data_IF_213827876611
#
_entry.id   IF_213827876611
#
_cell.length_a   1.000
_cell.length_b   1.000
_cell.length_c   1.000
_cell.angle_alpha   90.00
_cell.angle_beta   90.00
_cell.angle_gamma   90.00
#
_symmetry.space_group_name_H-M   'P 1'
#
loop_
_entity.id
_entity.type
_entity.pdbx_description
1 polymer ?
#
# COMPACT_ATOMS: atom_id res chain seq x y z
N UNK A 1 -43.58 33.98 7.07
CA UNK A 1 -44.42 33.73 6.13
C UNK A 1 -43.98 32.88 5.06
N UNK A 2 -44.62 31.82 4.78
CA UNK A 2 -44.26 30.77 3.28
C UNK A 2 -43.34 30.13 3.61
N UNK A 3 -43.57 28.73 3.95
CA UNK A 3 -43.18 27.70 3.51
C UNK A 3 -43.19 27.10 2.22
N UNK A 4 -42.78 26.66 1.68
CA UNK A 4 -42.74 25.61 0.31
C UNK A 4 -42.64 24.94 0.03
N UNK A 5 -42.96 23.17 0.60
CA UNK A 5 -42.62 21.96 0.33
C UNK A 5 -42.63 21.54 -0.83
N UNK A 6 -41.53 20.85 -1.50
CA UNK A 6 -42.17 20.07 -2.68
C UNK A 6 -41.62 18.73 -2.67
N UNK A 7 -42.92 17.68 -2.88
CA UNK A 7 -43.17 16.55 -2.72
C UNK A 7 -43.06 16.24 -3.90
N UNK A 8 -41.45 16.15 -4.67
CA UNK A 8 -42.28 14.86 -5.84
C UNK A 8 -41.94 13.47 -5.87
N UNK A 9 -43.34 12.97 -6.05
CA UNK A 9 -43.20 11.68 -5.98
C UNK A 9 -42.74 11.26 -7.49
N UNK A 10 -42.10 10.28 -7.74
CA UNK A 10 -42.21 9.48 -8.53
C UNK A 10 -42.07 8.41 -8.71
N UNK A 11 -43.38 8.11 -9.41
CA UNK A 11 -43.84 6.48 -9.50
C UNK A 11 -43.05 5.72 -10.68
N UNK A 12 -42.40 4.93 -10.31
CA UNK A 12 -41.56 4.21 -11.23
C UNK A 12 -42.49 2.97 -11.74
N UNK A 13 -42.58 2.69 -12.67
CA UNK A 13 -43.37 1.54 -13.51
C UNK A 13 -42.58 0.50 -13.26
N UNK A 14 -42.99 -1.08 -12.39
CA UNK A 14 -42.38 -2.19 -12.95
C UNK A 14 -42.88 -2.49 -14.35
N UNK A 15 -41.54 -3.02 -15.07
CA UNK A 15 -41.70 -3.53 -16.32
C UNK A 15 -41.40 -5.06 -16.15
N UNK A 16 -42.31 -5.83 -16.29
CA UNK A 16 -42.65 -7.42 -16.26
C UNK A 16 -42.10 -8.08 -17.14
N UNK A 17 -41.16 -8.59 -17.57
CA UNK A 17 -40.34 -9.24 -18.25
C UNK A 17 -41.09 -11.32 -18.25
N UNK A 18 -41.43 -11.07 -19.30
CA UNK A 18 -42.00 -12.61 -19.07
C UNK A 18 -40.71 -13.24 -20.21
N UNK A 19 -40.25 -14.28 -19.37
CA UNK A 19 -39.29 -15.20 -20.27
C UNK A 19 -39.79 -16.28 -20.50
N UNK A 20 -40.32 -16.20 -21.84
CA UNK A 20 -40.68 -17.60 -22.53
C UNK A 20 -39.63 -18.66 -22.92
N UNK A 21 -39.91 -19.35 -21.47
CA UNK A 21 -38.85 -20.69 -22.14
C UNK A 21 -39.28 -21.75 -22.86
N UNK A 22 -38.63 -21.57 -24.21
CA UNK A 22 -38.61 -22.50 -25.35
C UNK A 22 -38.16 -24.08 -24.94
N UNK A 23 -38.26 -24.85 -24.40
CA UNK A 23 -38.27 -25.83 -24.48
C UNK A 23 -37.09 -26.15 -25.81
N UNK A 24 -36.06 -26.59 -26.01
CA UNK A 24 -35.07 -26.99 -27.54
C UNK A 24 -34.37 -28.27 -26.64
N UNK A 25 -34.89 -28.90 -27.10
CA UNK A 25 -34.17 -30.55 -27.14
C UNK A 25 -32.91 -30.68 -27.81
N UNK A 26 -31.82 -30.37 -26.87
CA UNK A 26 -30.73 -30.63 -28.05
C UNK A 26 -30.06 -32.04 -27.63
N UNK A 27 -29.93 -32.92 -28.96
CA UNK A 27 -29.67 -34.49 -29.03
C UNK A 27 -28.38 -34.21 -28.33
N UNK A 28 -27.74 -34.12 -27.01
CA UNK A 28 -26.01 -34.77 -27.38
C UNK A 28 -25.32 -35.76 -27.78
N UNK A 29 -24.78 -35.85 -28.77
CA UNK A 29 -23.39 -36.89 -29.27
C UNK A 29 -23.09 -37.31 -27.80
N UNK A 30 -23.35 -38.88 -27.77
CA UNK A 30 -22.21 -39.32 -26.61
C UNK A 30 -20.94 -39.44 -26.99
N UNK A 31 -20.05 -38.39 -26.82
CA UNK A 31 -18.91 -37.97 -26.61
C UNK A 31 -17.97 -38.21 -25.16
N UNK A 32 -17.07 -39.36 -25.75
CA UNK A 32 -15.49 -39.55 -24.51
C UNK A 32 -16.07 -38.12 -23.15
N UNK A 33 -15.84 -38.90 -22.31
CA UNK A 33 -15.41 -37.96 -21.24
C UNK A 33 -14.12 -37.46 -20.88
N UNK A 34 -14.35 -35.95 -21.19
CA UNK A 34 -13.31 -34.71 -21.05
C UNK A 34 -11.79 -35.35 -20.02
N UNK A 35 -10.77 -35.95 -20.76
CA UNK A 35 -9.68 -35.81 -19.93
C UNK A 35 -9.13 -34.93 -18.91
N UNK A 36 -9.21 -35.46 -17.37
CA UNK A 36 -8.81 -34.38 -15.94
C UNK A 36 -8.19 -33.48 -16.51
N UNK A 37 -8.51 -31.95 -16.75
CA UNK A 37 -7.97 -30.81 -17.13
C UNK A 37 -7.08 -30.65 -15.71
N UNK A 38 -5.62 -31.39 -16.06
CA UNK A 38 -4.51 -31.27 -15.52
C UNK A 38 -4.24 -29.64 -15.30
N UNK A 39 -4.69 -29.02 -13.38
CA UNK A 39 -4.77 -27.82 -13.35
C UNK A 39 -3.28 -27.47 -12.98
N UNK A 40 -2.16 -27.05 -13.85
CA UNK A 40 -1.30 -26.38 -14.26
C UNK A 40 -1.23 -25.67 -12.88
N UNK A 41 -1.47 -25.82 -11.32
CA UNK A 41 -0.70 -24.91 -10.49
C UNK A 41 -0.18 -23.60 -10.98
N UNK A 42 -0.33 -22.50 -11.41
CA UNK A 42 0.25 -21.37 -11.70
C UNK A 42 1.11 -21.11 -10.35
N UNK A 43 2.53 -21.53 -10.18
CA UNK A 43 3.57 -21.11 -9.50
C UNK A 43 3.90 -19.91 -9.59
N UNK A 44 2.90 -19.20 -8.76
CA UNK A 44 2.60 -17.53 -8.11
C UNK A 44 4.58 -17.23 -7.65
N UNK A 45 5.19 -16.26 -8.20
CA UNK A 45 6.03 -15.86 -7.83
C UNK A 45 6.02 -15.90 -6.08
N UNK A 46 7.40 -16.62 -5.64
CA UNK A 46 7.69 -16.75 -4.25
C UNK A 46 7.18 -15.14 -3.46
N UNK A 47 6.37 -15.13 -2.18
CA UNK A 47 6.12 -13.83 -1.89
C UNK A 47 7.06 -13.81 -0.55
N UNK A 48 7.52 -13.10 -0.02
CA UNK A 48 8.40 -12.87 1.48
C UNK A 48 7.71 -11.34 1.94
N UNK A 49 7.21 -11.59 3.42
CA UNK A 49 6.40 -10.23 4.35
C UNK A 49 8.18 -9.92 5.27
N UNK A 50 7.65 -8.16 5.37
CA UNK A 50 8.77 -7.88 5.97
C UNK A 50 7.68 -7.16 6.46
N UNK A 51 7.85 -7.26 7.83
CA UNK A 51 7.66 -5.61 9.10
C UNK A 51 8.36 -4.82 9.33
N UNK A 52 7.89 -3.57 9.26
CA UNK A 52 8.87 -2.45 10.09
C UNK A 52 8.01 -1.88 11.15
N UNK A 53 8.76 -1.44 12.37
CA UNK A 53 7.95 -0.02 12.60
C UNK A 53 8.70 1.36 12.93
N UNK A 54 8.12 2.37 13.09
CA UNK A 54 7.99 3.80 13.09
C UNK A 54 8.04 4.05 14.85
N UNK A 55 8.84 3.67 16.01
CA UNK A 55 8.33 3.96 16.86
C UNK A 55 9.09 5.02 17.85
N UNK A 56 8.70 5.99 18.89
CA UNK A 56 10.05 6.78 19.50
C UNK A 56 10.86 6.02 20.40
N UNK A 57 12.51 6.40 20.04
CA UNK A 57 13.05 5.89 20.76
C UNK A 57 13.54 6.55 22.06
N UNK A 58 13.39 6.37 23.08
CA UNK A 58 13.27 7.45 24.34
C UNK A 58 15.48 7.70 24.33
N UNK A 59 16.18 6.86 23.91
CA UNK A 59 17.66 7.16 23.95
C UNK A 59 17.94 8.10 22.97
N UNK A 60 17.73 7.83 21.54
CA UNK A 60 17.55 8.96 20.79
C UNK A 60 16.73 10.47 20.91
N UNK A 61 15.84 10.47 21.82
CA UNK A 61 14.85 11.34 21.40
C UNK A 61 14.00 11.68 20.15
N UNK A 62 14.09 10.66 19.20
CA UNK A 62 13.33 10.72 18.29
C UNK A 62 12.42 9.42 18.06
N UNK A 63 11.21 9.56 16.68
CA UNK A 63 10.64 8.14 15.74
C UNK A 63 12.13 7.84 15.16
N UNK A 64 12.20 6.59 15.44
CA UNK A 64 13.29 5.78 14.45
C UNK A 64 12.38 4.08 13.85
N UNK A 65 13.12 3.54 12.51
CA UNK A 65 12.95 2.60 12.41
C UNK A 65 13.08 1.20 13.43
N UNK A 66 12.45 0.49 13.08
CA UNK A 66 12.75 -0.96 13.91
C UNK A 66 13.80 -1.54 13.87
N UNK A 67 14.55 -1.52 12.40
CA UNK A 67 15.63 -1.99 12.08
C UNK A 67 16.12 -1.37 11.12
N UNK A 68 17.67 -1.07 10.89
CA UNK A 68 18.28 -0.20 9.78
C UNK A 68 18.81 -1.35 8.87
N UNK A 69 18.35 -2.71 8.84
CA UNK A 69 19.62 -3.55 8.21
C UNK A 69 17.87 -4.93 7.50
N UNK A 70 18.10 -4.53 6.09
CA UNK A 70 17.44 -5.68 5.56
C UNK A 70 17.42 -6.89 5.06
N UNK A 71 17.14 -8.17 4.57
CA UNK A 71 17.73 -8.97 3.56
C UNK A 71 16.65 -9.48 3.14
N UNK A 72 16.62 -9.54 1.47
CA UNK A 72 15.38 -10.44 0.80
C UNK A 72 15.89 -11.04 -0.22
N UNK A 73 15.56 -11.97 -0.87
CA UNK A 73 15.92 -12.98 -2.26
C UNK A 73 15.93 -11.99 -3.30
N UNK A 74 16.42 -12.11 -4.03
CA UNK A 74 16.51 -11.59 -5.49
C UNK A 74 15.05 -12.38 -6.30
N UNK A 75 14.20 -11.82 -7.28
CA UNK A 75 13.55 -12.21 -8.03
C UNK A 75 12.09 -12.84 -7.29
N UNK A 76 11.89 -11.95 -6.43
CA UNK A 76 10.80 -12.31 -5.45
C UNK A 76 10.19 -11.08 -5.09
N UNK A 77 8.64 -11.26 -5.26
CA UNK A 77 7.63 -10.51 -4.46
C UNK A 77 8.04 -10.02 -3.04
N UNK A 78 8.47 -8.83 -2.54
CA UNK A 78 8.31 -8.55 -1.22
C UNK A 78 7.39 -7.70 -0.69
N UNK A 79 6.34 -8.35 0.04
CA UNK A 79 5.41 -7.55 0.91
C UNK A 79 5.91 -6.67 1.87
N UNK A 80 6.05 -4.97 2.52
CA UNK A 80 6.41 -4.57 3.22
C UNK A 80 5.12 -4.27 4.25
N UNK A 81 4.89 -4.22 5.27
CA UNK A 81 4.22 -3.89 6.44
C UNK A 81 5.09 -2.87 7.38
N UNK A 82 4.73 -1.30 6.84
CA UNK A 82 5.35 -0.24 8.04
C UNK A 82 4.18 0.12 8.94
N UNK A 83 4.26 0.13 10.25
CA UNK A 83 3.32 0.61 11.22
C UNK A 83 4.25 1.83 11.77
N UNK A 84 3.46 2.98 11.56
CA UNK A 84 3.81 4.33 12.30
C UNK A 84 2.89 4.52 13.21
N UNK A 85 3.97 4.74 14.33
CA UNK A 85 3.50 5.31 15.89
C UNK A 85 3.99 6.98 16.13
N UNK A 86 4.15 7.64 14.96
CA UNK A 86 4.38 8.95 14.98
C UNK A 86 3.20 9.80 14.97
N UNK A 87 2.18 10.72 15.42
CA UNK A 87 1.44 11.51 15.15
C UNK A 87 1.55 12.44 14.62
N UNK A 88 2.72 13.14 14.53
CA UNK A 88 3.09 14.18 14.13
C UNK A 88 3.40 14.60 12.65
N UNK A 89 3.08 15.22 11.72
CA UNK A 89 3.52 15.79 9.94
C UNK A 89 5.22 16.26 9.80
N UNK A 90 5.63 16.05 8.84
CA UNK A 90 6.72 16.32 8.43
C UNK A 90 6.65 17.26 8.07
N UNK A 91 8.08 18.04 7.63
CA UNK A 91 7.94 18.88 6.42
C UNK A 91 8.56 18.49 4.81
N UNK A 92 7.66 18.40 4.22
CA UNK A 92 7.75 17.55 3.30
C UNK A 92 8.66 18.70 2.09
N UNK A 93 9.93 18.19 1.78
CA UNK A 93 10.91 19.39 0.57
C UNK A 93 10.31 19.13 -0.79
N UNK A 94 9.71 18.12 -1.21
CA UNK A 94 9.47 18.13 -2.52
C UNK A 94 8.19 17.34 -2.23
N UNK A 95 7.21 17.79 -3.80
CA UNK A 95 5.93 16.97 -3.90
C UNK A 95 5.88 15.84 -4.14
N UNK A 96 7.14 15.61 -4.81
CA UNK A 96 7.23 14.02 -5.32
C UNK A 96 7.64 13.16 -4.10
N UNK A 97 7.97 13.74 -3.03
CA UNK A 97 7.97 13.18 -2.23
C UNK A 97 6.57 12.36 -1.25
N UNK A 98 5.53 12.65 -1.64
CA UNK A 98 4.20 12.57 -1.31
C UNK A 98 3.19 11.49 -2.19
N UNK A 99 4.24 11.49 -3.34
CA UNK A 99 3.63 10.19 -4.01
C UNK A 99 4.15 9.14 -4.26
N UNK A 100 4.04 7.79 -4.13
CA UNK A 100 4.43 6.57 -4.53
C UNK A 100 4.86 6.46 -5.61
N UNK A 101 6.38 5.64 -5.52
CA UNK A 101 7.15 5.50 -6.70
C UNK A 101 7.33 3.61 -6.68
N UNK A 102 7.31 3.08 -7.56
CA UNK A 102 8.38 2.04 -7.73
C UNK A 102 7.61 0.33 -6.73
N UNK A 103 6.54 1.03 -6.33
CA UNK A 103 5.45 -0.06 -5.94
C UNK A 103 4.87 -0.81 -6.95
N UNK A 104 4.56 -2.13 -6.68
CA UNK A 104 3.85 -2.68 -7.70
C UNK A 104 2.10 -1.94 -7.22
N UNK A 105 2.40 -1.87 -9.08
CA UNK A 105 1.04 -1.15 -9.14
C UNK A 105 0.55 0.60 -9.00
N UNK A 106 2.19 0.59 -8.46
CA UNK A 106 2.24 2.58 -8.05
C UNK A 106 1.13 3.01 -7.04
N UNK A 107 0.79 1.77 -6.09
CA UNK A 107 0.03 2.36 -4.98
C UNK A 107 0.17 2.33 -3.99
N UNK A 108 0.02 2.43 -2.76
CA UNK A 108 0.38 1.72 -1.54
C UNK A 108 -1.51 1.68 -0.72
N UNK A 109 -1.52 0.60 0.33
CA UNK A 109 -2.93 0.78 0.85
C UNK A 109 -2.66 0.97 2.84
N UNK A 110 -3.01 2.30 3.03
CA UNK A 110 -3.14 2.86 4.28
C UNK A 110 -4.12 2.15 4.96
N UNK A 111 -4.01 1.71 6.26
CA UNK A 111 -5.38 1.49 7.70
C UNK A 111 -5.05 2.22 8.36
N UNK A 112 -5.87 2.64 8.89
CA UNK A 112 -6.00 4.04 10.39
C UNK A 112 -7.34 4.19 10.79
N UNK A 113 -7.45 3.79 12.39
CA UNK A 113 -8.80 3.84 12.46
C UNK A 113 -10.57 3.24 12.33
N UNK A 114 -9.71 1.69 11.90
CA UNK A 114 -10.31 0.80 10.84
C UNK A 114 -10.90 1.00 9.80
N UNK A 115 -10.34 2.43 8.85
CA UNK A 115 -10.38 2.60 7.72
C UNK A 115 -9.61 2.22 6.77
N UNK A 116 -9.13 1.37 5.68
CA UNK A 116 -8.82 1.20 4.73
C UNK A 116 -9.00 1.92 3.57
N UNK A 117 -7.69 2.56 3.12
CA UNK A 117 -7.54 2.97 1.54
C UNK A 117 -6.76 2.23 0.67
N UNK A 118 -6.60 2.12 -0.89
CA UNK A 118 -5.58 2.68 -1.66
C UNK A 118 -5.35 3.33 -2.25
N UNK A 119 -4.32 3.72 -2.29
CA UNK A 119 -3.82 5.44 -2.73
C UNK A 119 -2.50 5.52 -3.54
N UNK A 120 -2.15 6.88 -4.66
CA UNK A 120 -1.36 6.67 -5.64
C UNK A 120 -0.57 7.99 -4.61
N UNK A 121 -0.77 8.73 -3.37
CA UNK A 121 -0.29 9.55 -3.08
C UNK A 121 -0.69 9.75 -1.38
N UNK A 122 -0.03 10.74 -0.99
CA UNK A 122 -0.70 10.99 0.57
C UNK A 122 -0.39 12.53 0.25
N UNK A 123 -1.69 13.23 0.92
CA UNK A 123 -1.30 14.59 1.05
C UNK A 123 -0.68 14.92 1.25
N UNK A 124 0.43 16.46 1.06
CA UNK A 124 1.96 16.78 1.38
C UNK A 124 1.33 16.81 3.24
N UNK A 125 0.52 17.67 3.39
CA UNK A 125 0.27 18.00 4.75
C UNK A 125 0.07 16.95 5.30
N UNK A 126 0.02 15.72 5.03
CA UNK A 126 -0.47 14.46 5.97
C UNK A 126 0.80 13.27 5.81
N UNK A 127 2.24 13.80 5.36
CA UNK A 127 3.11 12.81 5.44
C UNK A 127 4.04 12.74 6.52
N UNK A 128 3.91 11.95 7.27
CA UNK A 128 5.07 11.93 8.28
C UNK A 128 6.62 11.61 8.67
N UNK A 129 7.01 10.45 7.05
CA UNK A 129 7.72 9.72 7.28
C UNK A 129 7.73 9.42 5.91
N UNK A 130 9.20 9.32 5.19
CA UNK A 130 9.39 8.23 3.98
C UNK A 130 10.06 7.03 4.52
N UNK A 131 9.46 5.50 3.60
CA UNK A 131 10.82 4.96 3.17
C UNK A 131 10.81 5.27 1.58
N UNK A 132 12.04 5.07 1.28
CA UNK A 132 12.74 6.00 -0.06
C UNK A 132 13.97 5.11 -0.10
N UNK A 133 14.34 4.50 -1.29
CA UNK A 133 14.98 4.04 -2.17
C UNK A 133 15.58 4.91 -4.06
N UNK A 134 16.68 5.63 -3.67
CA UNK A 134 16.69 6.36 -4.54
C UNK A 134 18.43 5.93 -4.90
N UNK A 135 19.12 4.51 -5.41
CA UNK A 135 20.25 4.33 -5.46
C UNK A 135 19.95 2.80 -6.30
N UNK A 136 21.05 3.24 -7.29
CA UNK A 136 21.20 2.18 -8.51
C UNK A 136 20.05 1.63 -9.65
N UNK A 137 19.67 0.41 -9.19
CA UNK A 137 18.62 0.15 -10.69
C UNK A 137 16.90 0.54 -9.99
N UNK A 138 17.10 0.44 -8.42
CA UNK A 138 15.80 0.37 -7.81
C UNK A 138 15.64 2.33 -7.22
N UNK A 139 14.06 2.40 -7.74
CA UNK A 139 13.82 3.46 -7.33
C UNK A 139 12.40 3.18 -6.84
N UNK A 140 12.38 3.42 -5.21
CA UNK A 140 11.17 3.78 -4.68
C UNK A 140 10.67 4.64 -3.50
N UNK A 141 9.55 4.70 -3.56
CA UNK A 141 8.81 6.11 -2.46
C UNK A 141 8.16 5.90 -2.28
N UNK A 142 7.94 5.92 -0.78
CA UNK A 142 6.66 5.46 0.17
C UNK A 142 6.47 6.30 0.81
N UNK A 143 5.43 6.97 0.75
CA UNK A 143 5.04 8.60 1.94
C UNK A 143 4.56 7.43 3.18
N UNK A 144 4.69 7.94 4.37
CA UNK A 144 3.98 6.98 5.32
C UNK A 144 3.31 8.26 6.12
N UNK A 145 1.79 8.38 6.19
CA UNK A 145 0.86 9.07 6.60
C UNK A 145 1.18 8.72 8.52
N UNK A 146 0.82 10.02 9.33
CA UNK A 146 1.14 10.17 10.74
C UNK A 146 -0.04 8.82 11.26
N UNK A 147 0.43 8.58 12.70
CA UNK A 147 -0.51 8.07 13.28
C UNK A 147 -1.79 8.52 13.44
N UNK A 148 -3.11 8.59 13.73
CA UNK A 148 -4.27 9.00 14.18
C UNK A 148 -3.99 9.74 15.39
N UNK A 149 -4.21 11.20 15.63
CA UNK A 149 -4.40 11.64 16.90
C UNK A 149 -4.71 10.58 18.39
N UNK A 150 -5.81 10.08 18.27
CA UNK A 150 -6.56 8.88 18.66
C UNK A 150 -5.44 7.75 19.76
N UNK A 151 -3.78 7.69 19.41
CA UNK A 151 -2.76 7.19 19.18
C UNK A 151 -3.16 5.50 18.51
N UNK A 152 -4.18 5.75 18.05
CA UNK A 152 -3.92 4.40 16.36
C UNK A 152 -3.13 4.75 15.86
N UNK A 153 -2.16 3.50 15.55
CA UNK A 153 -1.11 3.88 14.64
C UNK A 153 -1.67 3.61 12.79
N UNK A 154 -0.97 4.30 12.15
CA UNK A 154 -1.52 3.93 10.96
C UNK A 154 -0.45 2.53 10.30
N UNK A 155 -0.85 1.64 9.67
CA UNK A 155 -0.60 1.19 8.98
C UNK A 155 0.31 1.34 7.42
N UNK A 156 1.00 0.77 6.60
CA UNK A 156 1.06 1.28 5.13
C UNK A 156 1.42 -0.27 4.48
N UNK A 157 0.89 -0.43 3.69
CA UNK A 157 1.21 -1.85 2.99
C UNK A 157 1.41 -1.82 1.61
N UNK A 158 2.70 -2.23 1.50
CA UNK A 158 3.04 -2.23 -0.32
C UNK A 158 3.97 -3.46 -0.74
N UNK A 159 4.10 -3.58 -2.43
CA UNK A 159 4.85 -4.86 -2.76
C UNK A 159 6.20 -3.88 -3.53
N UNK A 160 6.89 -4.90 -3.67
CA UNK A 160 8.01 -4.30 -4.38
C UNK A 160 8.54 -5.64 -4.86
N UNK A 161 8.71 -5.71 -6.50
CA UNK A 161 9.55 -7.04 -7.04
C UNK A 161 11.37 -6.54 -6.84
N UNK A 162 12.38 -7.16 -6.21
CA UNK A 162 13.61 -7.21 -6.54
C UNK A 162 13.82 -7.97 -7.32
N UNK A 163 14.51 -7.30 -8.71
CA UNK A 163 14.88 -8.23 -9.38
C UNK A 163 16.22 -8.38 -10.04
N UNK A 164 17.20 -7.30 -9.07
CA UNK A 164 18.28 -6.99 -9.19
C UNK A 164 18.92 -7.37 -8.09
N UNK A 165 20.30 -8.28 -8.15
CA UNK A 165 21.05 -8.45 -6.60
C UNK A 165 21.86 -7.23 -6.48
N UNK A 166 22.25 -7.05 -5.15
CA UNK A 166 22.87 -5.77 -4.33
C UNK A 166 22.34 -5.42 -3.04
N UNK A 167 23.19 -4.02 -2.82
CA UNK A 167 22.79 -3.44 -1.68
C UNK A 167 22.68 -2.03 -1.94
N UNK A 168 21.53 -2.00 -1.15
CA UNK A 168 20.26 -0.46 -1.53
C UNK A 168 20.20 0.40 -0.57
N UNK A 169 20.29 1.73 -0.19
CA UNK A 169 20.48 2.34 0.53
C UNK A 169 19.10 2.73 0.88
N UNK A 170 18.23 3.09 2.41
CA UNK A 170 17.02 3.15 1.77
C UNK A 170 17.44 4.09 2.94
N UNK A 171 15.95 5.33 2.82
CA UNK A 171 16.12 5.94 4.06
C UNK A 171 14.82 7.28 4.09
N UNK A 172 14.59 7.86 4.85
CA UNK A 172 13.45 9.53 5.20
C UNK A 172 14.41 10.20 4.51
N UNK A 173 13.23 10.74 3.56
CA UNK A 173 13.57 12.29 2.82
C UNK A 173 12.98 13.17 3.23
N UNK A 174 11.68 13.04 4.25
CA UNK A 174 11.51 14.22 4.31
C UNK A 174 11.73 15.12 5.73
N UNK A 175 11.91 15.96 6.11
CA UNK A 175 12.27 16.98 7.61
C UNK A 175 11.64 16.10 8.28
N UNK A 176 12.39 15.10 9.58
CA UNK A 176 11.76 14.35 10.45
C UNK A 176 12.05 15.13 11.45
N UNK A 177 12.80 15.95 11.75
CA UNK A 177 12.92 16.17 13.15
C UNK A 177 12.63 17.69 13.88
N UNK A 178 12.13 17.51 15.04
CA UNK A 178 11.37 18.32 15.85
C UNK A 178 11.66 19.85 15.02
N UNK A 179 13.33 19.93 14.76
CA UNK A 179 13.60 21.05 14.43
C UNK A 179 13.86 21.90 12.68
N UNK A 180 13.22 20.48 12.31
CA UNK A 180 13.26 20.23 10.92
C UNK A 180 14.42 19.81 10.55
N UNK A 181 15.51 19.65 10.97
CA UNK A 181 16.94 18.84 10.90
C UNK A 181 16.58 17.77 10.34
N UNK A 182 17.24 17.36 9.15
CA UNK A 182 17.40 15.98 8.66
C UNK A 182 18.51 14.75 9.71
N UNK A 183 18.24 14.60 10.50
CA UNK A 183 19.13 13.70 11.67
C UNK A 183 18.83 12.71 12.21
N UNK A 184 18.55 11.78 11.26
CA UNK A 184 18.56 10.67 12.50
C UNK A 184 19.32 9.25 11.66
N UNK A 185 19.87 8.64 12.29
CA UNK A 185 20.93 7.26 12.02
C UNK A 185 20.29 6.14 11.72
N UNK A 186 18.73 5.89 12.21
CA UNK A 186 18.03 4.96 12.67
C UNK A 186 17.20 5.19 11.75
N UNK A 187 16.83 6.70 10.56
CA UNK A 187 16.08 6.62 9.76
C UNK A 187 16.58 6.18 8.47
N UNK A 188 17.64 5.84 8.43
CA UNK A 188 18.64 4.90 7.05
C UNK A 188 18.68 4.04 7.56
N UNK A 189 18.79 3.02 6.29
CA UNK A 189 19.43 1.67 6.57
C UNK A 189 19.94 1.24 5.34
N UNK A 190 20.07 -0.31 5.21
CA UNK A 190 20.57 -0.78 3.97
C UNK A 190 19.56 -2.08 3.67
N UNK A 191 18.56 -2.15 2.12
CA UNK A 191 18.18 -3.47 2.24
C UNK A 191 19.42 -4.54 1.08
N UNK A 192 19.87 -5.46 1.28
CA UNK A 192 20.38 -6.53 0.61
C UNK A 192 19.62 -6.95 0.18
N UNK A 193 19.63 -7.56 -1.31
CA UNK A 193 19.00 -8.76 -2.44
C UNK A 193 19.99 -9.64 -3.03
N UNK A 194 19.88 -11.19 -2.65
CA UNK A 194 20.78 -11.93 -2.83
C UNK A 194 20.15 -13.18 -3.37
#
# INVERSE_FOLDING_TARGET
MREQSWFNLIAGTVAMVIVVLGALAISYPSGAAPAPATSTASSGSPVVYRNLSIAFDPSAGAFDYSTTTLSVPSNVRVVFTITNYDPSSAMVPAASDARVAGTLGGMITVSTDGSTATVPSVPISDVSHTFTISSGAVHLNVPIPPASPTGTPTQVTFSVDFTVPGTFTWGCVVLCGADGTMVQSAMYGTISVA
#
